data_IF_144480225204
#
_entry.id   IF_144480225204
#
_cell.length_a   1.000
_cell.length_b   1.000
_cell.length_c   1.000
_cell.angle_alpha   90.00
_cell.angle_beta   90.00
_cell.angle_gamma   90.00
#
_symmetry.space_group_name_H-M   'P 1'
#
loop_
_entity.id
_entity.type
_entity.pdbx_description
1 polymer ?
#
# COMPACT_ATOMS: atom_id res chain seq x y z
N UNK A 1 -24.58 -1.67 -15.69
CA UNK A 1 -24.09 -1.57 -15.46
C UNK A 1 -23.35 -1.41 -15.44
N UNK A 2 -23.18 -1.11 -14.57
CA UNK A 2 -22.62 -0.94 -14.57
C UNK A 2 -21.60 -0.79 -14.13
N UNK A 3 -21.06 -1.10 -14.37
CA UNK A 3 -20.01 -1.25 -14.41
C UNK A 3 -19.32 0.29 -13.68
N UNK A 4 -19.98 1.10 -13.50
CA UNK A 4 -19.18 2.16 -12.88
C UNK A 4 -19.04 1.68 -11.19
N UNK A 5 -19.43 0.53 -10.45
CA UNK A 5 -18.66 0.12 -9.81
C UNK A 5 -17.02 -0.49 -9.28
N UNK A 6 -16.55 -0.61 -11.54
CA UNK A 6 -15.37 -1.02 -11.27
C UNK A 6 -14.79 -0.34 -10.40
N UNK A 7 -13.27 -1.04 -9.99
CA UNK A 7 -12.21 -0.36 -9.37
C UNK A 7 -10.86 -0.82 -10.55
N UNK A 8 -10.35 -0.11 -10.59
CA UNK A 8 -8.72 -0.61 -11.52
C UNK A 8 -8.39 -1.10 -10.83
N UNK A 9 -7.08 -2.25 -11.50
CA UNK A 9 -6.64 -3.41 -11.16
C UNK A 9 -5.84 -3.23 -10.05
N UNK A 10 -5.77 -3.76 -9.22
CA UNK A 10 -4.29 -3.13 -8.10
C UNK A 10 -2.84 -3.37 -8.87
N UNK A 11 -2.14 -3.11 -8.68
CA UNK A 11 -0.73 -2.86 -9.76
C UNK A 11 -0.29 -3.95 -8.51
N UNK A 12 1.07 -4.30 -9.00
CA UNK A 12 2.18 -4.98 -8.10
C UNK A 12 3.10 -4.80 -7.42
N UNK A 13 3.14 -3.16 -7.38
CA UNK A 13 3.80 -2.13 -6.59
C UNK A 13 2.63 -1.23 -6.70
N UNK A 14 2.53 -0.35 -5.45
CA UNK A 14 1.83 0.86 -5.08
C UNK A 14 2.18 1.43 -3.59
N UNK A 15 2.54 2.75 -4.01
CA UNK A 15 3.25 3.33 -3.33
C UNK A 15 2.02 4.46 -2.41
N UNK A 16 1.89 4.55 -1.41
CA UNK A 16 0.81 5.84 -0.88
C UNK A 16 1.42 7.26 -0.85
N UNK A 17 2.86 7.44 -1.02
CA UNK A 17 3.43 8.59 -1.20
C UNK A 17 3.06 9.76 -2.88
N UNK A 18 2.13 10.44 -3.07
CA UNK A 18 2.09 10.98 -4.24
C UNK A 18 3.06 11.56 -5.06
N UNK A 19 4.54 11.23 -4.46
CA UNK A 19 5.62 11.76 -5.09
C UNK A 19 6.38 10.63 -5.66
N UNK A 20 5.80 9.15 -5.43
CA UNK A 20 6.45 8.43 -5.53
C UNK A 20 5.85 7.76 -7.15
N UNK A 21 6.83 7.68 -8.30
CA UNK A 21 6.98 6.89 -9.53
C UNK A 21 5.48 5.64 -9.29
N UNK A 22 5.18 4.98 -7.86
CA UNK A 22 4.72 3.65 -8.10
C UNK A 22 3.21 4.50 -7.45
N UNK A 23 3.19 5.32 -6.98
CA UNK A 23 1.42 6.05 -6.80
C UNK A 23 0.68 5.63 -7.83
N UNK A 24 -0.55 5.43 -8.06
CA UNK A 24 -1.23 5.12 -8.42
C UNK A 24 -2.99 5.75 -8.23
N UNK A 25 -3.08 7.42 -8.37
CA UNK A 25 -3.92 7.78 -7.42
C UNK A 25 -5.49 7.51 -7.77
N UNK A 26 -5.71 7.00 -9.04
CA UNK A 26 -6.80 6.19 -9.16
C UNK A 26 -7.61 5.10 -8.27
N UNK A 27 -6.23 4.22 -7.92
CA UNK A 27 -6.50 3.01 -6.83
C UNK A 27 -7.18 3.78 -5.39
N UNK A 28 -6.35 4.56 -5.17
CA UNK A 28 -6.29 5.31 -3.66
C UNK A 28 -7.76 6.37 -3.77
N UNK A 29 -8.71 6.48 -4.45
CA UNK A 29 -10.10 6.84 -4.56
C UNK A 29 -11.07 5.64 -3.90
N UNK A 30 -10.18 4.72 -3.91
CA UNK A 30 -11.32 3.79 -3.14
C UNK A 30 -10.51 3.34 -1.98
N UNK A 31 -11.03 2.14 -0.72
CA UNK A 31 -10.52 1.79 -0.19
C UNK A 31 -9.82 0.66 -0.02
N UNK A 32 -8.69 0.92 -0.03
CA UNK A 32 -7.41 -0.42 -0.26
C UNK A 32 -6.56 -0.94 0.95
N UNK A 33 -7.30 -2.68 1.25
CA UNK A 33 -6.55 -2.79 2.07
C UNK A 33 -5.39 -3.69 1.88
N UNK A 34 -4.56 -4.36 2.59
CA UNK A 34 -3.11 -4.76 2.48
C UNK A 34 -3.55 -5.73 3.50
N UNK A 35 -3.09 -6.99 3.36
CA UNK A 35 -2.95 -8.37 3.97
C UNK A 35 -1.19 -8.68 3.82
N UNK A 36 -0.73 -8.85 5.14
CA UNK A 36 0.69 -9.13 5.00
C UNK A 36 1.01 -10.48 6.29
N UNK A 37 1.21 -11.51 5.42
CA UNK A 37 1.82 -13.20 5.91
C UNK A 37 0.18 -13.06 6.64
N UNK A 38 -1.21 -13.03 5.99
CA UNK A 38 -2.60 -13.50 6.29
C UNK A 38 -2.99 -12.55 7.16
N UNK A 39 -2.29 -11.41 7.63
CA UNK A 39 -2.79 -10.26 8.54
C UNK A 39 -2.82 -9.47 7.94
N UNK A 40 -4.31 -8.22 8.18
CA UNK A 40 -4.87 -7.19 7.25
C UNK A 40 -3.74 -5.98 7.90
N UNK A 41 -3.00 -5.34 7.45
CA UNK A 41 -1.84 -3.99 8.01
C UNK A 41 -2.66 -2.95 7.50
N UNK A 42 -2.89 -1.83 8.22
CA UNK A 42 -3.44 -0.19 7.78
C UNK A 42 -2.40 0.06 8.08
N UNK A 43 -0.73 0.24 7.81
CA UNK A 43 0.13 1.18 8.35
C UNK A 43 0.87 0.99 6.84
N UNK A 44 0.68 0.04 5.77
CA UNK A 44 1.37 -0.17 4.87
C UNK A 44 1.63 1.42 3.87
N UNK A 45 3.05 1.30 3.84
CA UNK A 45 3.15 3.16 2.89
C UNK A 45 3.87 2.54 1.40
N UNK A 46 4.11 1.64 1.15
CA UNK A 46 4.33 0.52 0.26
C UNK A 46 4.49 -0.45 -0.08
N UNK A 47 4.19 -1.72 -1.10
CA UNK A 47 4.30 -2.76 -1.43
C UNK A 47 4.85 -3.11 -2.44
N UNK A 48 5.49 -4.28 -2.83
CA UNK A 48 5.50 -4.87 -4.07
C UNK A 48 5.13 -6.43 -3.76
N UNK A 49 3.98 -7.20 -4.35
CA UNK A 49 3.61 -8.32 -4.27
C UNK A 49 4.41 -9.59 -4.88
N UNK A 50 5.02 -9.07 -6.12
CA UNK A 50 5.79 -9.97 -6.59
C UNK A 50 7.32 -10.25 -6.23
N UNK A 51 7.53 -9.05 -5.70
CA UNK A 51 9.12 -9.36 -4.27
C UNK A 51 8.41 -9.93 -3.23
N UNK A 52 6.93 -9.83 -2.53
CA UNK A 52 6.95 -10.18 -1.32
C UNK A 52 7.29 -9.45 -0.30
N UNK A 53 7.29 -8.07 -0.11
CA UNK A 53 7.80 -7.27 0.95
C UNK A 53 6.39 -6.07 0.58
N UNK A 54 6.52 -5.27 1.90
CA UNK A 54 5.88 -3.77 2.53
C UNK A 54 6.73 -3.23 3.43
N UNK A 55 6.49 -1.70 3.34
CA UNK A 55 7.20 -1.10 3.68
C UNK A 55 6.45 -0.31 4.50
N UNK A 56 6.78 -0.07 6.21
CA UNK A 56 6.12 0.15 7.12
C UNK A 56 6.89 1.13 7.83
N UNK A 57 6.24 2.11 8.84
CA UNK A 57 6.55 2.79 9.58
C UNK A 57 7.16 2.59 10.93
N UNK A 58 8.53 3.40 11.29
CA UNK A 58 8.95 2.81 12.13
C UNK A 58 8.65 3.71 13.00
N UNK A 59 7.95 2.94 14.62
CA UNK A 59 7.20 3.90 15.74
C UNK A 59 6.93 5.22 14.79
N UNK A 60 7.38 6.37 15.55
CA UNK A 60 7.64 7.86 15.53
C UNK A 60 8.88 8.40 15.26
N UNK A 61 9.68 7.54 14.52
CA UNK A 61 10.72 8.28 14.57
C UNK A 61 10.71 8.81 12.68
N UNK A 62 11.47 9.56 12.55
CA UNK A 62 11.48 10.77 11.41
C UNK A 62 12.87 11.19 11.21
N UNK A 63 13.49 10.92 9.79
CA UNK A 63 14.55 11.78 9.25
C UNK A 63 14.56 13.03 9.29
N UNK A 64 15.84 14.13 9.10
CA UNK A 64 16.17 15.07 9.17
C UNK A 64 15.20 16.05 8.85
N UNK A 65 14.25 15.72 7.59
CA UNK A 65 13.12 16.39 6.81
C UNK A 65 12.24 16.06 7.26
N UNK A 66 11.66 15.16 8.56
CA UNK A 66 10.58 15.34 9.34
C UNK A 66 9.84 13.82 8.48
N UNK A 67 10.15 13.10 7.51
CA UNK A 67 9.79 11.99 6.45
C UNK A 67 9.72 11.02 8.03
N UNK A 68 8.56 10.20 7.91
CA UNK A 68 8.82 9.21 8.63
C UNK A 68 9.79 7.66 8.01
N UNK A 69 10.67 7.21 8.73
CA UNK A 69 11.27 6.29 8.76
C UNK A 69 10.51 5.21 8.41
N UNK A 70 11.33 4.66 7.18
CA UNK A 70 10.21 3.04 7.10
C UNK A 70 11.21 1.88 6.81
N UNK A 71 10.76 0.65 7.50
CA UNK A 71 11.06 -0.73 7.83
C UNK A 71 10.97 -1.38 6.25
N UNK A 72 11.47 -2.34 5.51
CA UNK A 72 11.21 -3.23 4.82
C UNK A 72 10.76 -4.57 5.10
N UNK A 73 9.61 -4.90 5.47
CA UNK A 73 8.98 -6.37 6.10
C UNK A 73 9.55 -7.08 4.48
N UNK A 74 9.53 -8.29 4.80
CA UNK A 74 9.75 -9.77 3.78
C UNK A 74 8.42 -10.41 3.76
N UNK A 75 7.44 -10.84 3.03
CA UNK A 75 6.53 -11.94 3.39
C UNK A 75 5.43 -12.32 2.41
N UNK A 76 4.66 -12.46 2.29
CA UNK A 76 3.33 -12.75 1.41
C UNK A 76 2.89 -11.33 1.49
N UNK A 77 2.38 -10.88 0.50
CA UNK A 77 1.53 -9.46 0.28
C UNK A 77 0.27 -10.06 -0.30
N UNK A 78 -1.03 -9.46 0.22
CA UNK A 78 -2.08 -9.57 -0.55
C UNK A 78 -2.51 -8.13 -0.63
N UNK A 79 -3.35 -7.43 -1.48
CA UNK A 79 -3.90 -6.52 -1.86
C UNK A 79 -5.43 -6.45 -2.40
N UNK A 80 -5.93 -5.76 -1.59
CA UNK A 80 -7.75 -5.90 -2.11
C UNK A 80 -8.09 -4.62 -1.84
N UNK A 81 -9.37 -4.83 -2.36
CA UNK A 81 -10.36 -3.42 -1.81
C UNK A 81 -11.25 -3.63 -0.80
N UNK A 82 -10.87 -3.01 0.41
CA UNK A 82 -12.24 -3.42 1.22
C UNK A 82 -13.35 -2.83 0.97
N UNK A 83 -14.63 -3.23 1.20
CA UNK A 83 -15.88 -3.32 0.93
C UNK A 83 -16.59 -2.27 2.25
N UNK A 84 -17.23 -1.22 1.71
CA UNK A 84 -18.01 -0.68 2.72
C UNK A 84 -19.32 -0.64 2.87
#
# INVERSE_FOLDING_TARGET
MNDKTQTPPLPDRLAADPRSPHHVAAVFEHDVGIRFNGRERSDVEEYCISEGWVKVPVGKKVDRKGNSLLIKLKGTVEAFYRQS
#
